data_IF_385436069438
#
_entry.id   IF_385436069438
#
_cell.length_a   1.000
_cell.length_b   1.000
_cell.length_c   1.000
_cell.angle_alpha   90.00
_cell.angle_beta   90.00
_cell.angle_gamma   90.00
#
_symmetry.space_group_name_H-M   'P 1'
#
loop_
_entity.id
_entity.type
_entity.pdbx_description
1 polymer ?
#
# COMPACT_ATOMS: atom_id res chain seq x y z
N UNK A 1 11.73 -36.26 -11.87
CA UNK A 1 10.69 -37.18 -11.33
C UNK A 1 10.49 -36.08 -10.08
N UNK A 2 8.97 -36.72 -10.47
CA UNK A 2 8.27 -35.40 -9.11
C UNK A 2 8.07 -36.35 -7.95
N UNK A 3 8.25 -35.70 -6.60
CA UNK A 3 8.28 -36.01 -5.29
C UNK A 3 6.51 -36.55 -5.53
N UNK A 4 5.78 -36.82 -6.21
CA UNK A 4 4.52 -36.94 -6.10
C UNK A 4 3.96 -38.13 -7.12
N UNK A 5 5.02 -38.53 -8.07
CA UNK A 5 4.97 -39.54 -8.79
C UNK A 5 4.48 -41.04 -8.15
N UNK A 6 3.51 -41.66 -9.22
CA UNK A 6 3.09 -42.74 -8.68
C UNK A 6 2.17 -42.82 -7.33
N UNK A 7 1.76 -41.92 -7.17
CA UNK A 7 0.28 -41.96 -5.72
C UNK A 7 -0.79 -41.89 -6.59
N UNK A 8 -1.73 -42.04 -6.09
CA UNK A 8 -3.37 -42.15 -6.27
C UNK A 8 -3.79 -40.95 -5.93
N UNK A 9 -5.41 -40.43 -6.47
CA UNK A 9 -5.64 -39.63 -6.29
C UNK A 9 -6.04 -39.00 -4.63
N UNK A 10 -6.38 -40.20 -3.95
CA UNK A 10 -6.66 -39.89 -2.86
C UNK A 10 -5.93 -39.48 -1.73
N UNK A 11 -4.32 -40.02 -1.87
CA UNK A 11 -3.23 -39.84 -1.23
C UNK A 11 -2.80 -38.33 -1.77
N UNK A 12 -2.58 -37.98 -2.83
CA UNK A 12 -2.50 -36.97 -3.41
C UNK A 12 -3.27 -35.68 -2.74
N UNK A 13 -4.52 -35.77 -2.25
CA UNK A 13 -5.69 -35.19 -2.24
C UNK A 13 -5.55 -34.72 -0.73
N UNK A 14 -5.50 -35.57 0.34
CA UNK A 14 -5.04 -35.71 1.46
C UNK A 14 -3.69 -34.64 1.91
N UNK A 15 -2.41 -35.05 1.08
CA UNK A 15 -1.02 -34.57 0.91
C UNK A 15 -1.35 -32.91 0.70
N UNK A 16 -1.69 -32.51 -0.05
CA UNK A 16 -2.22 -31.71 -0.46
C UNK A 16 -2.78 -30.74 1.01
N UNK A 17 -4.06 -31.01 1.47
CA UNK A 17 -5.08 -30.47 2.63
C UNK A 17 -3.50 -30.34 3.49
N UNK A 18 -3.03 -31.62 4.24
CA UNK A 18 -1.91 -31.53 5.01
C UNK A 18 -0.79 -30.06 4.66
N UNK A 19 -0.47 -30.35 3.38
CA UNK A 19 0.31 -29.23 3.25
C UNK A 19 -0.10 -27.77 3.23
N UNK A 20 -0.91 -27.70 2.82
CA UNK A 20 -2.14 -26.07 2.75
C UNK A 20 -2.50 -25.83 4.27
N UNK A 21 -2.66 -26.92 5.70
CA UNK A 21 -2.84 -26.79 6.75
C UNK A 21 -1.67 -26.18 7.27
N UNK A 22 -0.55 -26.86 6.87
CA UNK A 22 0.79 -26.52 7.26
C UNK A 22 1.30 -25.27 7.17
N UNK A 23 1.41 -25.27 5.78
CA UNK A 23 1.55 -23.82 5.35
C UNK A 23 0.28 -22.67 5.92
N UNK A 24 -0.59 -23.01 6.47
CA UNK A 24 -1.26 -22.04 7.19
C UNK A 24 -0.90 -21.53 8.67
N UNK A 25 -0.42 -22.72 9.39
CA UNK A 25 0.00 -22.54 11.02
C UNK A 25 1.26 -21.66 10.73
N UNK A 26 2.36 -22.12 9.19
CA UNK A 26 3.64 -21.44 9.28
C UNK A 26 3.73 -19.75 9.30
N UNK A 27 2.14 -19.83 7.94
CA UNK A 27 2.18 -18.43 8.10
C UNK A 27 1.50 -17.66 9.03
N UNK A 28 0.47 -17.94 9.94
CA UNK A 28 -0.26 -17.35 11.08
C UNK A 28 1.25 -17.08 11.98
N UNK A 29 2.18 -18.60 12.29
CA UNK A 29 3.39 -18.19 13.31
C UNK A 29 4.31 -16.91 12.42
N UNK A 30 4.09 -16.68 11.42
CA UNK A 30 5.26 -15.45 10.90
C UNK A 30 4.17 -14.05 11.23
N UNK A 31 2.85 -14.38 11.11
CA UNK A 31 2.51 -12.91 10.96
C UNK A 31 2.43 -12.35 12.66
N UNK A 32 2.30 -13.41 13.23
CA UNK A 32 2.29 -13.20 14.97
C UNK A 32 3.46 -12.65 15.28
N UNK A 33 4.85 -13.03 14.92
CA UNK A 33 6.17 -12.62 15.25
C UNK A 33 6.22 -11.03 14.63
N UNK A 34 5.99 -11.00 13.42
CA UNK A 34 5.70 -9.93 12.55
C UNK A 34 4.84 -8.96 13.38
N UNK A 35 4.10 -9.03 14.19
CA UNK A 35 2.99 -8.25 14.53
C UNK A 35 3.86 -7.77 16.42
N UNK A 36 4.25 -8.79 16.41
CA UNK A 36 4.88 -8.35 17.93
C UNK A 36 6.27 -7.64 17.57
N UNK A 37 6.89 -7.91 16.89
CA UNK A 37 7.99 -7.54 16.52
C UNK A 37 7.96 -5.82 15.83
N UNK A 38 6.78 -5.62 15.34
CA UNK A 38 6.23 -4.49 14.96
C UNK A 38 5.66 -3.62 16.14
N UNK A 39 5.02 -3.69 16.99
CA UNK A 39 4.60 -3.44 18.32
C UNK A 39 5.58 -3.37 19.14
N UNK A 40 6.93 -3.87 19.16
CA UNK A 40 8.15 -3.31 19.92
C UNK A 40 8.79 -2.31 19.25
N UNK A 41 8.83 -2.19 17.97
CA UNK A 41 9.97 -1.09 17.68
C UNK A 41 8.62 -0.02 17.65
N UNK A 42 7.44 0.03 17.36
CA UNK A 42 6.70 1.66 17.62
C UNK A 42 6.84 1.54 18.94
N UNK A 43 6.78 1.07 19.68
CA UNK A 43 6.79 1.44 21.71
C UNK A 43 8.21 2.28 21.89
N UNK A 44 9.37 1.29 21.35
CA UNK A 44 10.54 1.96 21.40
C UNK A 44 11.07 3.20 20.76
N UNK A 45 10.66 3.23 19.44
CA UNK A 45 10.84 4.39 18.25
C UNK A 45 10.18 5.60 19.39
N UNK A 46 8.86 5.54 19.60
CA UNK A 46 8.11 5.87 20.07
C UNK A 46 8.85 6.82 21.43
N UNK A 47 9.07 6.07 22.35
CA UNK A 47 9.85 6.50 23.38
C UNK A 47 10.89 7.34 23.40
N UNK A 48 12.10 6.61 22.42
CA UNK A 48 13.19 7.85 22.37
C UNK A 48 12.80 8.86 21.41
N UNK A 49 11.63 9.03 20.72
CA UNK A 49 11.03 10.45 19.75
C UNK A 49 10.29 11.16 21.39
N UNK A 50 10.05 10.74 21.79
CA UNK A 50 9.33 11.46 23.04
C UNK A 50 10.94 12.08 24.08
N UNK A 51 11.66 11.19 24.17
CA UNK A 51 12.92 11.94 24.59
C UNK A 51 13.61 12.83 23.77
N UNK A 52 14.14 12.68 22.85
CA UNK A 52 14.54 13.66 21.23
C UNK A 52 13.65 14.87 21.58
N UNK A 53 12.27 14.80 21.65
CA UNK A 53 11.21 15.97 21.97
C UNK A 53 11.29 17.07 23.10
N UNK A 54 11.58 16.07 23.92
CA UNK A 54 12.11 16.76 25.41
C UNK A 54 13.57 17.31 25.56
N UNK A 55 14.32 17.08 25.18
CA UNK A 55 15.58 17.39 24.79
C UNK A 55 15.80 18.13 23.76
N UNK A 56 14.75 18.76 23.13
CA UNK A 56 14.69 19.36 21.38
C UNK A 56 14.15 20.53 22.68
N UNK A 57 13.53 20.80 22.90
CA UNK A 57 12.43 21.96 24.18
C UNK A 57 13.68 22.51 24.82
N UNK A 58 14.32 21.31 25.79
CA UNK A 58 15.39 22.13 27.02
C UNK A 58 16.20 22.75 26.12
N UNK A 59 16.92 22.32 24.97
CA UNK A 59 17.82 23.00 24.36
C UNK A 59 17.50 24.30 23.36
N UNK A 60 16.13 24.12 23.19
CA UNK A 60 15.53 25.88 22.56
C UNK A 60 15.67 26.74 23.83
N UNK A 61 15.47 26.37 24.90
CA UNK A 61 15.20 27.09 26.02
C UNK A 61 16.44 27.42 26.80
N UNK A 62 17.53 26.96 26.65
CA UNK A 62 18.94 26.63 26.83
C UNK A 62 19.61 27.91 26.04
N UNK A 63 18.82 28.25 24.55
CA UNK A 63 19.82 28.80 23.21
C UNK A 63 18.84 30.01 23.68
N UNK A 64 17.22 30.51 24.32
CA UNK A 64 16.87 31.50 24.75
C UNK A 64 16.86 32.66 23.30
N UNK A 65 17.04 33.58 23.34
CA UNK A 65 17.04 34.16 22.02
C UNK A 65 18.03 34.63 21.28
N UNK A 66 19.18 33.64 21.17
CA UNK A 66 20.70 33.34 20.74
C UNK A 66 20.54 32.96 19.16
N UNK A 67 20.49 33.56 18.29
CA UNK A 67 20.84 32.69 16.78
C UNK A 67 21.69 31.88 16.69
N UNK A 68 23.10 31.70 17.36
CA UNK A 68 23.85 31.20 16.95
C UNK A 68 24.36 31.02 18.27
N UNK A 69 25.02 29.97 18.75
CA UNK A 69 25.50 29.51 19.97
C UNK A 69 27.03 28.32 19.58
N UNK A 70 27.68 28.20 19.64
CA UNK A 70 28.97 27.37 19.62
C UNK A 70 29.57 26.84 21.11
N UNK A 71 29.56 25.72 20.93
CA UNK A 71 30.18 24.64 22.12
C UNK A 71 30.98 24.12 21.78
N UNK A 72 31.50 23.05 22.65
CA UNK A 72 33.06 22.43 22.77
C UNK A 72 32.78 21.51 21.39
N UNK A 73 31.52 20.79 20.70
CA UNK A 73 31.38 19.78 20.13
C UNK A 73 30.65 20.31 19.26
N UNK A 74 29.91 21.45 19.16
CA UNK A 74 28.96 21.97 18.01
C UNK A 74 28.57 23.49 17.67
N UNK A 75 27.86 23.63 16.82
CA UNK A 75 27.70 25.01 16.23
C UNK A 75 25.84 24.82 16.26
N UNK A 76 25.21 25.43 17.44
CA UNK A 76 23.78 25.33 17.25
C UNK A 76 23.29 26.67 16.09
N UNK A 77 22.09 26.83 15.39
CA UNK A 77 21.84 27.87 15.13
C UNK A 77 20.12 27.82 15.02
N UNK A 78 19.58 29.06 15.67
CA UNK A 78 18.28 29.03 15.66
C UNK A 78 17.89 30.22 14.79
N UNK A 79 17.20 29.78 13.47
CA UNK A 79 16.53 30.99 12.51
C UNK A 79 15.29 31.70 13.11
N UNK A 80 15.10 32.70 13.19
CA UNK A 80 13.47 33.69 13.45
C UNK A 80 12.75 32.96 13.00
N UNK A 81 11.23 32.75 13.07
CA UNK A 81 10.22 32.70 12.47
C UNK A 81 9.91 33.63 11.43
N UNK A 82 9.91 33.26 9.92
CA UNK A 82 9.05 34.31 9.52
C UNK A 82 7.89 34.16 8.89
N UNK A 83 7.11 34.82 9.32
CA UNK A 83 5.24 34.22 8.88
C UNK A 83 4.80 34.96 7.67
N UNK A 84 5.81 35.46 6.90
CA UNK A 84 5.62 35.66 5.36
C UNK A 84 5.79 34.51 4.76
N UNK A 85 7.08 33.53 5.18
CA UNK A 85 7.35 32.41 4.49
C UNK A 85 5.84 31.29 4.37
N UNK A 86 5.77 30.33 3.42
CA UNK A 86 4.34 29.64 3.26
C UNK A 86 4.87 28.40 4.10
N UNK A 87 6.49 27.96 3.71
CA UNK A 87 6.86 27.11 4.74
C UNK A 87 7.35 26.92 5.73
N UNK A 88 6.63 27.63 7.15
CA UNK A 88 6.85 28.09 8.01
C UNK A 88 5.28 27.38 8.59
N UNK A 89 4.18 27.11 7.43
CA UNK A 89 3.13 26.65 7.69
C UNK A 89 2.77 25.23 7.56
N UNK A 90 2.54 24.93 8.73
CA UNK A 90 2.16 23.22 8.53
C UNK A 90 0.21 23.28 8.61
N UNK A 91 -0.17 22.94 7.40
CA UNK A 91 -1.54 22.09 7.46
C UNK A 91 -1.41 21.05 7.84
N UNK A 92 -2.73 20.99 8.72
CA UNK A 92 -3.45 20.05 9.42
C UNK A 92 -4.79 19.89 9.38
N UNK A 93 -5.38 19.05 7.71
CA UNK A 93 -6.40 18.92 7.70
C UNK A 93 -7.12 17.89 8.44
N UNK A 94 -8.75 18.02 8.67
CA UNK A 94 -8.66 16.73 9.82
C UNK A 94 -8.53 15.54 8.75
N UNK A 95 -8.57 14.35 10.01
CA UNK A 95 -8.54 12.83 8.91
C UNK A 95 -9.94 12.00 9.21
N UNK A 96 -11.08 12.58 9.60
CA UNK A 96 -12.69 12.01 9.55
C UNK A 96 -12.82 12.59 7.61
N UNK A 97 -13.72 12.12 7.45
CA UNK A 97 -13.80 11.67 6.07
C UNK A 97 -14.61 12.83 5.85
N UNK A 98 -15.92 13.17 7.04
CA UNK A 98 -17.48 13.88 6.76
C UNK A 98 -16.24 15.30 7.05
N UNK A 99 -15.48 15.60 8.19
CA UNK A 99 -14.58 17.11 8.06
C UNK A 99 -13.72 17.45 7.05
N UNK A 100 -13.38 16.26 6.34
CA UNK A 100 -12.72 16.17 5.03
C UNK A 100 -13.41 17.00 4.00
N UNK A 101 -14.62 16.30 3.34
CA UNK A 101 -15.86 16.50 2.28
C UNK A 101 -16.27 17.94 2.73
N UNK A 102 -16.70 18.38 4.29
CA UNK A 102 -17.00 19.48 4.13
C UNK A 102 -15.73 21.35 4.07
N UNK A 103 -14.42 20.18 4.43
CA UNK A 103 -13.58 21.81 4.13
C UNK A 103 -13.48 21.81 2.39
N UNK A 104 -13.47 20.47 2.13
CA UNK A 104 -13.25 20.60 0.22
C UNK A 104 -14.13 21.18 -0.14
N UNK A 105 -15.59 20.95 0.10
CA UNK A 105 -16.89 21.87 -0.14
C UNK A 105 -16.95 22.97 0.03
N UNK A 106 -16.79 23.88 1.60
CA UNK A 106 -16.01 24.75 1.35
C UNK A 106 -14.52 25.80 0.75
N UNK A 107 -13.84 25.05 0.36
CA UNK A 107 -13.06 25.57 -1.10
C UNK A 107 -13.53 25.16 -1.90
N UNK A 108 -14.53 24.70 -2.55
CA UNK A 108 -14.82 24.47 -3.90
C UNK A 108 -15.87 26.06 -4.20
N UNK A 109 -16.29 26.08 -3.42
CA UNK A 109 -17.40 27.62 -3.00
C UNK A 109 -16.78 28.86 -2.98
N UNK A 110 -15.80 28.75 -2.02
CA UNK A 110 -15.05 30.24 -2.01
C UNK A 110 -13.87 30.29 -2.26
N UNK A 111 -13.06 29.25 -2.48
CA UNK A 111 -11.72 29.38 -3.80
C UNK A 111 -11.28 28.24 -4.01
N UNK A 112 -12.41 28.20 -5.16
CA UNK A 112 -12.08 26.84 -6.54
C UNK A 112 -10.76 26.80 -7.02
N UNK A 113 -9.90 27.88 -6.86
CA UNK A 113 -8.79 27.31 -7.45
C UNK A 113 -7.82 27.04 -6.27
N UNK A 114 -8.19 26.51 -4.87
CA UNK A 114 -7.36 26.11 -3.99
C UNK A 114 -7.31 24.44 -4.32
N UNK A 115 -8.46 24.17 -4.57
CA UNK A 115 -9.01 22.93 -5.06
C UNK A 115 -7.99 22.30 -6.30
N UNK A 116 -7.66 21.57 -5.96
CA UNK A 116 -6.82 20.43 -7.59
C UNK A 116 -8.17 19.24 -7.38
N UNK A 117 -8.58 19.45 -8.66
CA UNK A 117 -9.25 18.08 -9.45
C UNK A 117 -7.94 17.26 -10.42
N UNK A 118 -8.13 15.69 -9.99
CA UNK A 118 -7.49 14.98 -10.99
C UNK A 118 -8.66 14.00 -11.33
N UNK A 119 -8.43 13.97 -12.47
CA UNK A 119 -9.25 12.94 -13.24
C UNK A 119 -7.91 11.47 -13.31
N UNK A 120 -8.58 10.11 -13.26
CA UNK A 120 -7.89 9.14 -12.79
C UNK A 120 -8.69 8.43 -14.58
N UNK A 121 -8.34 7.91 -15.53
CA UNK A 121 -8.43 7.09 -16.62
C UNK A 121 -8.16 5.89 -16.24
N UNK A 122 -9.07 4.72 -16.13
CA UNK A 122 -8.84 3.63 -16.15
C UNK A 122 -9.90 2.50 -17.16
N UNK A 123 -9.21 1.71 -17.28
CA UNK A 123 -9.66 0.57 -18.26
C UNK A 123 -10.46 -0.39 -17.80
N UNK A 124 -11.60 -0.31 -18.58
CA UNK A 124 -12.84 -1.04 -18.16
C UNK A 124 -12.29 -2.45 -18.25
N UNK A 125 -11.69 -3.01 -17.14
CA UNK A 125 -11.27 -4.37 -17.59
C UNK A 125 -12.40 -5.85 -17.87
N UNK A 126 -13.53 -5.64 -17.16
CA UNK A 126 -14.40 -6.38 -17.46
C UNK A 126 -15.55 -6.42 -18.73
N UNK A 127 -15.32 -4.80 -19.55
CA UNK A 127 -15.81 -4.60 -20.61
C UNK A 127 -14.98 -5.42 -21.99
N UNK A 128 -13.69 -5.34 -21.72
CA UNK A 128 -12.56 -6.21 -22.17
C UNK A 128 -12.42 -7.35 -22.06
N UNK A 129 -12.83 -7.75 -21.05
CA UNK A 129 -12.66 -9.10 -21.62
C UNK A 129 -14.26 -9.94 -21.69
N UNK A 130 -15.36 -8.93 -22.15
CA UNK A 130 -16.80 -9.39 -22.32
C UNK A 130 -16.26 -9.59 -24.11
N UNK A 131 -15.13 -8.18 -24.97
CA UNK A 131 -15.37 -8.53 -25.84
C UNK A 131 -14.24 -10.00 -26.72
N UNK A 132 -13.51 -9.97 -25.62
CA UNK A 132 -12.72 -11.25 -26.42
C UNK A 132 -13.72 -12.21 -25.89
N UNK A 133 -14.35 -12.66 -25.05
CA UNK A 133 -15.24 -13.85 -24.60
C UNK A 133 -16.14 -14.03 -25.63
N UNK A 134 -16.80 -13.19 -26.32
CA UNK A 134 -17.59 -12.82 -27.68
C UNK A 134 -17.15 -13.19 -28.82
N UNK A 135 -15.77 -13.44 -28.77
CA UNK A 135 -15.07 -13.32 -30.28
C UNK A 135 -14.75 -12.53 -31.11
N UNK A 136 -14.84 -10.90 -30.53
CA UNK A 136 -15.10 -9.86 -31.03
C UNK A 136 -13.34 -8.83 -30.65
N UNK A 137 -12.43 -9.81 -29.59
CA UNK A 137 -11.41 -9.72 -29.76
C UNK A 137 -10.94 -10.87 -29.93
N UNK A 138 -9.88 -11.78 -30.68
CA UNK A 138 -9.24 -12.36 -30.48
C UNK A 138 -8.21 -12.95 -29.63
N UNK A 139 -7.70 -13.99 -29.65
CA UNK A 139 -6.31 -14.17 -28.81
C UNK A 139 -5.24 -14.85 -29.67
N UNK A 140 -4.14 -14.75 -29.95
CA UNK A 140 -3.40 -15.16 -30.19
C UNK A 140 -2.45 -16.35 -29.74
N UNK A 141 -1.93 -17.20 -30.13
CA UNK A 141 -1.12 -18.56 -29.41
C UNK A 141 0.16 -18.21 -28.35
N UNK A 142 0.22 -16.94 -28.08
CA UNK A 142 0.93 -16.38 -27.22
C UNK A 142 0.24 -15.41 -25.84
N UNK A 143 -1.08 -15.62 -26.21
CA UNK A 143 -2.19 -14.99 -25.09
C UNK A 143 -2.19 -13.34 -25.31
N UNK A 144 -1.82 -12.53 -26.79
CA UNK A 144 -1.78 -11.20 -27.09
C UNK A 144 -3.35 -11.07 -27.84
N UNK A 145 -3.85 -10.12 -27.30
CA UNK A 145 -5.33 -9.76 -27.93
C UNK A 145 -5.09 -8.84 -29.22
N UNK A 146 -6.15 -9.38 -30.10
CA UNK A 146 -6.18 -8.41 -31.60
C UNK A 146 -7.28 -8.05 -31.69
N UNK A 147 -7.62 -6.97 -32.28
CA UNK A 147 -8.89 -6.32 -32.58
C UNK A 147 -9.60 -6.47 -33.50
N UNK A 148 -10.77 -6.58 -34.29
CA UNK A 148 -11.59 -6.96 -35.24
C UNK A 148 -10.73 -6.43 -36.50
N UNK A 149 -9.89 -5.31 -36.45
CA UNK A 149 -9.28 -5.42 -37.88
C UNK A 149 -7.92 -6.02 -38.09
N UNK A 150 -7.16 -6.86 -36.74
CA UNK A 150 -6.41 -7.55 -36.64
C UNK A 150 -5.35 -6.68 -36.17
N UNK A 151 -5.43 -5.79 -35.54
CA UNK A 151 -4.04 -4.99 -34.91
C UNK A 151 -3.98 -5.50 -33.55
N UNK A 152 -3.00 -5.87 -33.23
CA UNK A 152 -2.31 -5.82 -31.79
C UNK A 152 -2.96 -4.88 -31.13
N UNK A 153 -3.43 -5.12 -30.07
CA UNK A 153 -3.85 -4.13 -28.54
C UNK A 153 -2.26 -4.02 -27.44
N UNK A 154 -2.08 -3.07 -27.80
CA UNK A 154 -1.02 -2.31 -27.23
C UNK A 154 -1.08 -2.81 -25.66
N UNK A 155 0.43 -3.32 -25.55
CA UNK A 155 0.53 -3.68 -24.05
C UNK A 155 -0.46 -4.45 -23.13
N UNK A 156 -1.63 -5.51 -24.03
CA UNK A 156 -2.37 -5.93 -23.02
C UNK A 156 -2.12 -7.89 -23.79
N UNK A 157 -1.61 -8.20 -22.74
CA UNK A 157 -1.15 -9.75 -22.35
C UNK A 157 -2.31 -10.68 -21.64
N UNK A 158 -3.17 -11.67 -22.17
CA UNK A 158 -4.19 -11.98 -21.06
C UNK A 158 -3.80 -13.62 -20.67
N UNK A 159 -3.60 -13.67 -19.32
CA UNK A 159 -3.40 -15.16 -18.59
C UNK A 159 -4.75 -15.99 -18.97
N UNK A 160 -4.88 -17.07 -19.22
CA UNK A 160 -5.99 -17.73 -19.19
C UNK A 160 -5.95 -18.50 -18.14
N UNK A 161 -7.06 -18.62 -17.54
CA UNK A 161 -7.00 -19.34 -15.99
C UNK A 161 -7.05 -21.15 -16.09
N UNK A 162 -6.00 -21.53 -15.46
CA UNK A 162 -6.02 -22.63 -15.73
C UNK A 162 -7.38 -23.79 -15.04
N UNK A 163 -7.97 -24.63 -15.20
CA UNK A 163 -8.63 -25.67 -14.69
C UNK A 163 -8.61 -25.76 -13.24
N UNK A 164 -9.54 -24.96 -12.06
CA UNK A 164 -9.46 -25.20 -10.79
C UNK A 164 -10.04 -26.17 -10.46
N UNK A 165 -9.02 -27.57 -9.55
CA UNK A 165 -9.73 -28.56 -8.94
C UNK A 165 -9.83 -27.86 -7.46
N UNK A 166 -11.55 -27.79 -7.25
CA UNK A 166 -12.15 -27.70 -5.99
C UNK A 166 -12.55 -29.09 -5.14
N UNK A 167 -11.85 -29.07 -4.32
CA UNK A 167 -11.84 -30.29 -3.19
C UNK A 167 -13.09 -29.68 -2.20
N UNK A 168 -13.92 -30.86 -1.74
CA UNK A 168 -15.22 -30.35 -0.36
C UNK A 168 -14.66 -31.83 0.35
N UNK A 169 -14.19 -31.54 1.52
CA UNK A 169 -14.40 -32.71 2.77
C UNK A 169 -16.07 -32.85 2.82
N UNK A 170 -16.28 -34.17 3.08
CA UNK A 170 -17.44 -34.75 3.27
C UNK A 170 -17.64 -34.89 4.42
N UNK A 171 -18.89 -34.12 5.54
CA UNK A 171 -19.06 -34.05 6.71
C UNK A 171 -19.42 -35.35 6.72
N UNK A 172 -18.73 -36.19 7.99
CA UNK A 172 -18.95 -38.06 8.12
C UNK A 172 -20.34 -37.76 9.11
#
# INVERSE_FOLDING_TARGET
MSHFEGHDLEWITKKIEELEQAKKIKSDEYDHEIAKTMERKNRVCADLQKEIDEALVIQKQLMGNAELVETKSFVLTMKPVDLRKPSQFKLQPSKVKEEKEQFIQYLRNEHPELVKESTEYKPKQLDIKKLIADGVFQLTDDCRVVDDNGCYIPNLTVDIKEPEVKVKVKQS
#
